data_IF_395475836670
#
_entry.id   IF_395475836670
#
_cell.length_a   1.000
_cell.length_b   1.000
_cell.length_c   1.000
_cell.angle_alpha   90.00
_cell.angle_beta   90.00
_cell.angle_gamma   90.00
#
_symmetry.space_group_name_H-M   'P 1'
#
loop_
_entity.id
_entity.type
_entity.pdbx_description
1 polymer ?
#
# COMPACT_ATOMS: atom_id res chain seq x y z
N UNK A 1 6.16 7.13 16.05
CA UNK A 1 5.09 5.27 16.11
C UNK A 1 6.47 4.02 15.80
N UNK A 2 6.26 4.64 14.43
CA UNK A 2 7.45 2.99 13.96
C UNK A 2 8.85 3.87 13.50
N UNK A 3 9.63 3.21 13.93
CA UNK A 3 11.27 4.15 13.59
C UNK A 3 12.33 2.90 13.18
N UNK A 4 13.18 2.69 12.39
CA UNK A 4 14.47 2.28 11.65
C UNK A 4 15.16 3.51 11.75
N UNK A 5 16.74 2.69 12.40
CA UNK A 5 17.57 3.56 12.94
C UNK A 5 18.97 2.25 12.39
N UNK A 6 19.50 2.95 11.51
CA UNK A 6 20.78 2.44 10.84
C UNK A 6 20.27 0.79 10.16
N UNK A 7 19.07 0.99 9.42
CA UNK A 7 18.82 -0.79 9.70
C UNK A 7 19.37 -1.09 8.07
N UNK A 8 20.33 -2.43 8.40
CA UNK A 8 20.81 -3.23 7.40
C UNK A 8 19.94 -4.31 8.09
N UNK A 9 19.60 -5.47 6.59
CA UNK A 9 19.23 -6.45 7.13
C UNK A 9 19.67 -7.86 5.63
N UNK A 10 20.26 -8.60 5.87
CA UNK A 10 21.05 -9.38 4.85
C UNK A 10 20.29 -10.81 5.45
N UNK A 11 19.63 -11.39 4.30
CA UNK A 11 18.98 -12.74 4.65
C UNK A 11 20.19 -13.90 4.13
N UNK A 12 20.08 -15.16 5.44
CA UNK A 12 21.37 -15.75 5.26
C UNK A 12 22.39 -16.44 4.54
N UNK A 13 21.39 -16.45 3.03
CA UNK A 13 21.48 -17.02 1.82
C UNK A 13 21.81 -15.75 0.89
N UNK A 14 21.75 -14.49 1.17
CA UNK A 14 21.72 -13.99 0.16
C UNK A 14 23.41 -12.82 0.52
N UNK A 15 23.72 -13.01 -0.69
CA UNK A 15 25.08 -12.44 -1.35
C UNK A 15 25.32 -10.73 -0.74
N UNK A 16 23.66 -9.93 -1.18
CA UNK A 16 23.76 -8.31 -0.39
C UNK A 16 22.48 -8.16 -0.24
N UNK A 17 22.54 -7.33 0.91
CA UNK A 17 21.73 -6.79 1.65
C UNK A 17 20.09 -6.63 0.94
N UNK A 18 19.14 -7.13 1.85
CA UNK A 18 17.48 -6.69 1.48
C UNK A 18 17.42 -4.97 1.69
N UNK A 19 18.04 -4.47 3.30
CA UNK A 19 17.45 -3.34 3.29
C UNK A 19 19.30 -2.67 3.77
N UNK A 20 19.01 -1.67 3.49
CA UNK A 20 20.56 -1.07 3.71
C UNK A 20 20.49 0.45 4.04
N UNK A 21 21.14 0.40 5.42
CA UNK A 21 21.10 1.82 6.09
C UNK A 21 20.04 2.30 6.49
N UNK A 22 18.87 1.88 6.51
CA UNK A 22 17.57 2.21 6.21
C UNK A 22 17.34 3.53 7.76
N UNK A 23 17.42 4.63 7.28
CA UNK A 23 16.60 5.39 8.58
C UNK A 23 15.12 5.73 8.21
N UNK A 24 14.11 6.07 9.09
CA UNK A 24 12.72 5.93 8.85
C UNK A 24 11.81 5.76 9.92
N UNK A 25 10.95 6.91 10.26
CA UNK A 25 10.41 7.54 11.08
C UNK A 25 8.96 8.07 10.32
N UNK A 26 7.91 7.02 10.94
CA UNK A 26 6.36 6.96 10.54
C UNK A 26 5.50 8.05 11.86
N UNK A 27 4.82 8.82 11.47
CA UNK A 27 4.38 9.35 12.83
C UNK A 27 3.16 8.39 13.12
N UNK A 28 2.12 8.51 14.36
CA UNK A 28 1.48 8.19 14.95
C UNK A 28 0.15 8.96 13.68
N UNK A 29 -1.08 7.89 13.37
CA UNK A 29 -1.99 8.60 12.61
C UNK A 29 -1.42 8.68 11.35
N UNK A 30 -0.04 8.66 10.50
CA UNK A 30 -0.03 8.92 9.70
C UNK A 30 -0.51 7.40 8.54
N UNK A 31 -0.67 7.49 7.63
CA UNK A 31 -0.88 6.49 6.37
C UNK A 31 0.20 7.16 5.47
N UNK A 32 1.29 5.59 5.38
CA UNK A 32 2.57 6.07 4.88
C UNK A 32 2.16 4.79 3.56
N UNK A 33 3.16 5.29 2.44
CA UNK A 33 2.89 4.49 1.31
C UNK A 33 4.28 4.03 0.69
N UNK A 34 4.51 2.77 1.30
CA UNK A 34 5.85 2.15 0.58
C UNK A 34 6.05 1.87 -0.72
N UNK A 35 6.15 2.37 -1.54
CA UNK A 35 7.22 2.16 -3.28
C UNK A 35 8.10 1.74 -3.26
N UNK A 36 7.96 0.59 -4.42
CA UNK A 36 9.40 0.71 -5.34
C UNK A 36 9.28 -0.55 -6.12
N UNK A 37 9.75 -1.08 -7.16
CA UNK A 37 10.33 -2.12 -7.66
C UNK A 37 10.03 -3.80 -6.88
N UNK A 38 9.40 -4.27 -7.79
CA UNK A 38 9.48 -5.88 -7.00
C UNK A 38 10.92 -6.62 -7.13
N UNK A 39 10.72 -7.33 -5.87
CA UNK A 39 12.02 -7.72 -5.38
C UNK A 39 12.97 -6.25 -4.47
N UNK A 40 12.42 -5.25 -4.30
CA UNK A 40 13.55 -3.98 -3.96
C UNK A 40 13.73 -4.25 -2.27
N UNK A 41 12.90 -5.37 -1.94
CA UNK A 41 13.00 -5.23 -0.13
C UNK A 41 11.24 -4.61 0.79
N UNK A 42 10.10 -4.03 -0.14
CA UNK A 42 8.59 -3.51 0.25
C UNK A 42 8.75 -5.30 1.39
N UNK A 43 8.35 -5.86 0.88
CA UNK A 43 8.13 -6.85 2.11
C UNK A 43 8.94 -7.44 2.77
N UNK A 44 10.13 -7.49 3.07
CA UNK A 44 11.42 -7.42 4.19
C UNK A 44 11.20 -6.40 5.36
N UNK A 45 11.08 -4.98 4.70
CA UNK A 45 10.88 -4.05 5.77
C UNK A 45 9.41 -3.91 6.40
N UNK A 46 8.28 -4.25 5.38
CA UNK A 46 7.14 -4.57 5.95
C UNK A 46 7.29 -5.68 7.00
N UNK A 47 8.12 -6.61 7.01
CA UNK A 47 8.21 -7.86 8.47
C UNK A 47 9.14 -7.75 9.27
N UNK A 48 9.76 -6.63 9.02
CA UNK A 48 10.77 -5.93 10.28
C UNK A 48 9.57 -4.98 11.53
N UNK A 49 8.65 -4.28 10.74
CA UNK A 49 7.89 -3.91 11.63
C UNK A 49 6.77 -5.26 12.73
N UNK A 50 6.99 -6.07 12.17
CA UNK A 50 5.55 -7.11 13.38
C UNK A 50 6.88 -8.30 13.88
N UNK A 51 8.12 -8.02 13.81
CA UNK A 51 9.40 -8.84 14.39
C UNK A 51 9.24 -10.51 13.58
N UNK A 52 8.53 -10.65 12.28
CA UNK A 52 8.66 -11.49 11.24
C UNK A 52 9.74 -11.59 10.60
N UNK A 53 10.71 -10.27 10.18
CA UNK A 53 11.61 -10.61 10.06
C UNK A 53 13.19 -9.90 11.80
N UNK A 54 14.05 -11.07 12.01
CA UNK A 54 14.53 -11.60 11.64
C UNK A 54 13.66 -13.10 12.35
N UNK A 55 13.09 -13.29 13.12
CA UNK A 55 12.66 -14.35 14.00
C UNK A 55 12.40 -15.29 13.03
N UNK A 56 12.01 -15.05 12.47
CA UNK A 56 11.29 -16.27 11.39
C UNK A 56 12.26 -16.79 10.14
N UNK A 57 12.78 -15.29 9.40
CA UNK A 57 13.29 -15.47 8.36
C UNK A 57 14.87 -16.02 8.77
N UNK A 58 15.20 -15.74 9.70
CA UNK A 58 16.66 -16.00 10.01
C UNK A 58 17.52 -14.36 9.31
N UNK A 59 18.77 -14.71 9.37
CA UNK A 59 19.46 -13.71 8.34
C UNK A 59 20.25 -12.58 9.76
N UNK A 60 20.80 -11.52 9.40
CA UNK A 60 21.57 -10.82 10.16
C UNK A 60 20.67 -9.10 10.15
N UNK A 61 20.24 -8.56 10.98
CA UNK A 61 19.49 -7.45 11.52
C UNK A 61 20.66 -6.55 12.14
N UNK A 62 21.19 -5.69 11.72
CA UNK A 62 21.81 -4.74 11.88
C UNK A 62 21.45 -2.72 12.40
N UNK A 63 21.57 -2.79 13.22
CA UNK A 63 20.71 -0.59 13.28
C UNK A 63 19.19 -1.57 14.37
N UNK A 64 18.36 -0.73 14.45
CA UNK A 64 17.17 -0.88 15.41
C UNK A 64 16.06 -0.94 14.75
N UNK A 65 14.96 -1.37 15.05
CA UNK A 65 13.42 -1.38 14.78
C UNK A 65 12.76 -1.23 15.96
N UNK A 66 11.72 0.04 15.87
CA UNK A 66 11.07 0.18 17.12
C UNK A 66 9.68 0.35 16.66
N UNK A 67 8.95 -0.65 17.43
CA UNK A 67 7.02 0.24 17.04
C UNK A 67 6.55 0.63 18.25
N UNK A 68 6.00 1.62 18.39
CA UNK A 68 4.92 2.15 19.95
C UNK A 68 6.22 1.85 21.15
N UNK A 69 7.69 1.85 20.45
CA UNK A 69 8.38 2.30 21.78
C UNK A 69 8.87 -0.04 22.11
N UNK A 70 8.55 -0.57 21.43
CA UNK A 70 9.29 -2.13 21.75
C UNK A 70 10.16 -1.98 20.11
N UNK A 71 11.78 -2.49 21.26
CA UNK A 71 12.84 -3.13 19.62
C UNK A 71 12.28 -4.29 19.19
N UNK A 72 11.64 -4.59 18.10
CA UNK A 72 11.27 -5.71 17.26
C UNK A 72 12.38 -7.23 17.62
N UNK A 73 13.84 -6.54 17.47
CA UNK A 73 14.56 -7.69 18.43
C UNK A 73 14.25 -8.31 19.28
N UNK A 74 14.03 -7.89 19.91
CA UNK A 74 13.69 -8.23 21.66
C UNK A 74 12.50 -8.66 21.76
N UNK A 75 11.36 -7.92 21.50
CA UNK A 75 10.14 -8.58 21.11
C UNK A 75 9.86 -9.14 20.15
N UNK A 76 9.17 -10.62 20.25
CA UNK A 76 9.03 -11.61 18.93
C UNK A 76 7.92 -11.08 18.60
N UNK A 77 7.39 -11.85 17.12
CA UNK A 77 5.79 -11.48 16.70
C UNK A 77 4.94 -11.33 17.72
N UNK A 78 4.80 -12.58 18.75
CA UNK A 78 3.60 -12.77 19.56
C UNK A 78 3.50 -11.49 20.93
N UNK A 79 4.64 -10.81 20.91
CA UNK A 79 4.46 -10.16 22.32
C UNK A 79 4.36 -8.36 21.10
N UNK A 80 4.44 -8.49 19.79
CA UNK A 80 3.92 -7.19 19.14
C UNK A 80 2.50 -7.59 18.82
N UNK A 81 1.64 -8.87 18.71
CA UNK A 81 0.77 -8.84 18.00
C UNK A 81 -0.55 -7.76 18.65
N UNK A 82 -0.27 -7.32 19.62
CA UNK A 82 -1.45 -6.48 20.41
C UNK A 82 -0.90 -5.32 19.75
N UNK A 83 0.18 -4.65 19.53
CA UNK A 83 0.48 -3.13 18.92
C UNK A 83 0.50 -3.37 17.68
N UNK A 84 0.71 -4.88 16.67
CA UNK A 84 1.02 -4.56 15.19
C UNK A 84 -0.10 -5.13 14.71
N UNK A 85 -0.97 -5.16 13.83
CA UNK A 85 -1.81 -6.05 12.88
C UNK A 85 -1.36 -6.33 11.49
N UNK A 86 -0.67 -7.47 10.63
CA UNK A 86 -0.34 -7.26 9.58
C UNK A 86 -1.35 -8.27 8.70
N UNK A 87 -1.81 -7.84 7.51
CA UNK A 87 -2.36 -8.78 6.23
C UNK A 87 -1.57 -8.45 5.22
N UNK A 88 -1.07 -9.81 4.77
CA UNK A 88 -0.65 -10.51 3.97
C UNK A 88 -1.00 -10.30 2.71
N UNK A 89 -0.17 -10.29 1.51
CA UNK A 89 -0.77 -10.06 -0.08
C UNK A 89 -2.11 -10.95 -0.28
N UNK A 90 -1.92 -12.06 0.31
CA UNK A 90 -2.72 -13.46 0.02
C UNK A 90 -3.84 -13.39 1.60
N UNK A 91 -4.86 -12.96 1.61
CA UNK A 91 -5.89 -12.89 2.70
C UNK A 91 -5.92 -14.47 3.27
N UNK A 92 -5.74 -15.30 2.72
CA UNK A 92 -6.27 -16.64 2.70
C UNK A 92 -5.53 -17.24 3.61
N UNK A 93 -3.76 -16.92 3.09
CA UNK A 93 -2.58 -17.77 3.79
C UNK A 93 -2.84 -17.03 5.65
N UNK A 94 -3.53 -16.40 5.96
CA UNK A 94 -3.72 -16.05 7.31
C UNK A 94 -4.72 -16.26 8.04
N UNK A 95 -5.71 -17.34 7.32
CA UNK A 95 -6.98 -17.58 8.01
C UNK A 95 -6.76 -18.50 8.88
N UNK A 96 -7.31 -18.81 10.21
CA UNK A 96 -7.28 -19.90 10.59
C UNK A 96 -8.63 -20.59 11.17
N UNK A 97 -9.89 -19.99 10.73
CA UNK A 97 -11.16 -20.24 11.04
C UNK A 97 -12.10 -20.44 9.85
N UNK A 98 -13.18 -20.95 10.33
CA UNK A 98 -14.34 -21.86 8.75
C UNK A 98 -15.07 -20.22 8.59
N UNK A 99 -15.30 -19.34 9.34
CA UNK A 99 -16.57 -18.29 9.38
C UNK A 99 -15.49 -16.46 9.52
N UNK A 100 -16.45 -15.73 9.02
CA UNK A 100 -16.04 -14.81 9.34
C UNK A 100 -16.11 -13.96 10.76
N UNK A 101 -17.16 -14.28 11.30
CA UNK A 101 -16.91 -13.97 12.83
C UNK A 101 -16.17 -14.48 13.56
N UNK A 102 -16.20 -16.60 13.64
CA UNK A 102 -15.00 -16.88 14.07
C UNK A 102 -13.45 -16.46 13.56
N UNK A 103 -13.14 -16.16 12.26
CA UNK A 103 -12.16 -15.36 12.26
C UNK A 103 -11.48 -13.84 12.77
N UNK A 104 -13.00 -13.45 12.78
CA UNK A 104 -12.55 -11.80 13.67
C UNK A 104 -12.29 -12.23 15.45
N UNK A 105 -12.92 -12.92 15.38
CA UNK A 105 -12.54 -13.30 17.12
C UNK A 105 -11.41 -14.29 17.25
N UNK A 106 -10.64 -14.97 16.98
CA UNK A 106 -9.58 -15.41 16.83
C UNK A 106 -8.31 -14.75 17.61
N UNK A 107 -8.24 -13.77 16.70
CA UNK A 107 -6.80 -13.05 17.61
C UNK A 107 -6.95 -12.58 18.77
N UNK A 108 -7.82 -12.00 18.79
CA UNK A 108 -8.36 -11.53 20.55
C UNK A 108 -8.86 -12.74 21.34
N UNK A 109 -8.96 -13.84 21.03
CA UNK A 109 -9.10 -15.50 21.69
C UNK A 109 -7.25 -15.38 22.30
N UNK A 110 -6.69 -15.40 21.25
CA UNK A 110 -5.51 -15.59 21.30
C UNK A 110 -4.68 -15.02 22.29
N UNK A 111 -5.22 -13.56 22.50
CA UNK A 111 -4.77 -12.81 23.48
C UNK A 111 -5.41 -12.81 24.70
N UNK A 112 -5.93 -13.70 24.97
CA UNK A 112 -6.75 -13.84 26.32
C UNK A 112 -8.13 -12.74 26.51
N UNK A 113 -8.23 -11.62 25.54
CA UNK A 113 -9.33 -10.75 25.57
C UNK A 113 -10.93 -11.55 26.27
N UNK A 114 -11.02 -10.75 27.10
CA UNK A 114 -12.61 -10.47 28.06
C UNK A 114 -13.73 -10.89 27.00
N UNK A 115 -14.49 -12.14 26.94
CA UNK A 115 -15.53 -12.26 25.75
C UNK A 115 -16.30 -11.43 25.55
N UNK A 116 -17.09 -10.18 26.56
CA UNK A 116 -18.10 -9.38 26.44
C UNK A 116 -16.97 -8.23 25.52
N UNK A 117 -15.67 -7.91 25.52
CA UNK A 117 -14.74 -7.15 24.73
C UNK A 117 -14.47 -7.76 23.08
N UNK A 118 -14.63 -9.00 23.42
CA UNK A 118 -14.37 -9.54 22.35
C UNK A 118 -15.58 -9.59 21.61
N UNK A 119 -16.99 -9.92 21.91
CA UNK A 119 -18.07 -9.33 21.25
C UNK A 119 -18.48 -7.88 20.76
N UNK A 120 -18.32 -7.03 21.46
CA UNK A 120 -18.38 -5.68 20.87
C UNK A 120 -17.47 -5.46 19.75
N UNK A 121 -16.37 -5.74 20.29
CA UNK A 121 -15.43 -5.28 18.99
C UNK A 121 -15.58 -5.77 17.73
N UNK A 122 -15.97 -7.51 17.56
CA UNK A 122 -16.24 -8.20 16.68
C UNK A 122 -17.82 -7.42 15.91
N UNK A 123 -18.84 -6.68 16.19
CA UNK A 123 -19.87 -6.11 16.40
C UNK A 123 -19.50 -4.91 15.44
N UNK A 124 -18.83 -4.20 16.43
CA UNK A 124 -18.18 -2.93 15.98
C UNK A 124 -17.23 -2.80 14.36
N UNK A 125 -16.65 -3.84 14.54
CA UNK A 125 -15.88 -4.49 13.13
C UNK A 125 -16.54 -4.63 11.89
N UNK A 126 -17.51 -5.78 11.90
CA UNK A 126 -18.73 -5.70 11.34
C UNK A 126 -19.24 -4.55 10.74
N UNK A 127 -19.77 -4.05 11.52
CA UNK A 127 -20.31 -2.99 11.04
C UNK A 127 -18.88 -1.93 10.14
N UNK A 128 -18.17 -1.59 10.85
CA UNK A 128 -17.06 -0.47 10.49
C UNK A 128 -16.86 -1.35 8.97
N UNK A 129 -16.63 -2.31 8.61
CA UNK A 129 -15.94 -2.90 7.46
C UNK A 129 -17.21 -3.47 6.41
N UNK A 130 -18.43 -3.38 6.73
CA UNK A 130 -19.66 -3.68 6.32
C UNK A 130 -20.06 -4.92 5.81
N UNK A 131 -19.05 -6.10 6.83
CA UNK A 131 -19.13 -7.61 6.72
C UNK A 131 -20.33 -8.29 7.62
N UNK A 132 -21.34 -6.98 8.38
CA UNK A 132 -22.58 -7.70 8.79
C UNK A 132 -23.52 -8.82 8.11
N UNK A 133 -23.87 -8.59 6.99
CA UNK A 133 -24.58 -9.33 6.46
C UNK A 133 -23.95 -10.65 5.85
N UNK A 134 -22.60 -10.98 6.09
CA UNK A 134 -21.82 -12.75 5.76
C UNK A 134 -21.27 -12.67 6.75
N UNK A 135 -21.19 -12.56 7.94
CA UNK A 135 -20.54 -12.72 9.39
C UNK A 135 -20.65 -14.49 9.83
N UNK A 136 -21.43 -15.32 9.26
CA UNK A 136 -21.71 -16.53 9.39
C UNK A 136 -21.74 -17.17 8.30
N UNK A 137 -20.68 -16.77 6.77
CA UNK A 137 -20.26 -17.31 5.62
C UNK A 137 -19.15 -17.71 5.87
N UNK A 138 -18.96 -18.93 5.17
CA UNK A 138 -17.34 -19.64 5.06
C UNK A 138 -16.62 -18.69 4.37
N UNK A 139 -15.27 -18.90 4.90
CA UNK A 139 -14.25 -17.70 4.32
C UNK A 139 -14.04 -18.47 2.70
N UNK A 140 -14.39 -19.56 2.52
CA UNK A 140 -13.95 -20.18 1.52
C UNK A 140 -14.92 -19.44 -0.13
N UNK A 141 -15.92 -18.93 0.80
CA UNK A 141 -17.39 -18.65 -0.13
C UNK A 141 -17.08 -17.30 -0.45
N UNK A 142 -16.31 -16.44 0.05
CA UNK A 142 -16.07 -14.98 -0.15
C UNK A 142 -15.57 -14.71 -0.63
N UNK A 143 -15.77 -13.67 -1.55
CA UNK A 143 -15.47 -12.53 -2.61
C UNK A 143 -14.15 -12.16 -1.83
N UNK A 144 -13.02 -11.60 -3.44
CA UNK A 144 -11.24 -11.14 -2.73
C UNK A 144 -12.04 -10.01 -2.30
N UNK A 145 -12.28 -9.04 -2.48
CA UNK A 145 -13.19 -7.72 -1.86
C UNK A 145 -13.11 -8.21 -0.09
N UNK A 146 -14.37 -8.99 0.01
CA UNK A 146 -15.07 -9.55 1.31
C UNK A 146 -13.57 -10.33 2.23
N UNK A 147 -12.89 -11.29 1.41
CA UNK A 147 -11.68 -12.06 1.97
C UNK A 147 -10.90 -10.56 2.56
N UNK A 148 -10.11 -9.93 1.50
CA UNK A 148 -9.33 -8.80 2.19
C UNK A 148 -10.18 -7.85 3.64
N UNK A 149 -11.45 -7.83 3.52
CA UNK A 149 -11.93 -6.47 4.37
C UNK A 149 -12.08 -7.76 5.72
N UNK A 150 -11.79 -8.87 5.20
CA UNK A 150 -12.22 -10.34 6.71
C UNK A 150 -11.00 -9.90 7.63
N UNK A 151 -9.56 -10.17 6.61
CA UNK A 151 -8.26 -10.30 6.90
C UNK A 151 -8.14 -9.09 7.74
N UNK A 152 -8.34 -7.43 7.37
CA UNK A 152 -7.99 -6.32 7.80
C UNK A 152 -8.83 -6.53 9.25
N UNK A 153 -10.17 -6.82 9.12
CA UNK A 153 -10.94 -6.96 10.28
C UNK A 153 -10.53 -7.82 11.52
N UNK A 154 -9.65 -9.46 11.28
CA UNK A 154 -9.46 -9.89 11.75
C UNK A 154 -8.24 -9.38 12.63
N UNK A 155 -7.34 -8.51 12.30
CA UNK A 155 -6.45 -7.74 12.73
C UNK A 155 -6.61 -6.66 13.75
N UNK A 156 -7.50 -5.87 13.53
CA UNK A 156 -8.29 -4.48 13.84
C UNK A 156 -8.59 -5.04 15.06
N UNK A 157 -9.83 -6.25 15.52
CA UNK A 157 -9.94 -6.33 16.38
C UNK A 157 -9.04 -6.76 17.87
N UNK A 158 -7.71 -7.17 17.36
CA UNK A 158 -6.97 -7.16 18.47
C UNK A 158 -6.74 -5.39 19.08
N UNK A 159 -7.26 -4.42 18.41
CA UNK A 159 -7.05 -3.09 18.37
C UNK A 159 -5.20 -2.81 18.51
N UNK A 160 -4.81 -2.82 16.99
CA UNK A 160 -3.36 -2.82 17.69
C UNK A 160 -3.37 -1.15 16.93
N UNK A 161 -2.37 -0.88 17.23
CA UNK A 161 -1.76 0.80 17.19
C UNK A 161 -1.20 1.57 15.91
N UNK A 162 -0.58 0.02 15.30
CA UNK A 162 0.01 -0.05 14.07
C UNK A 162 -1.03 -1.13 12.81
N UNK A 163 -1.20 -0.70 11.70
CA UNK A 163 -1.57 -1.58 10.55
C UNK A 163 -0.38 -1.75 9.25
N UNK A 164 -0.23 -2.85 9.02
CA UNK A 164 0.54 -3.06 7.86
C UNK A 164 -0.02 -4.15 7.01
N UNK A 165 0.09 -3.65 5.54
CA UNK A 165 -0.46 -4.05 4.53
C UNK A 165 0.16 -4.41 3.41
N UNK A 166 0.39 -5.54 3.26
CA UNK A 166 1.25 -6.12 2.11
C UNK A 166 0.16 -6.02 0.86
N UNK A 167 0.07 -5.45 -0.38
CA UNK A 167 -0.57 -5.14 -1.38
C UNK A 167 -2.11 -5.15 -1.56
N UNK A 168 -2.85 -4.85 -0.20
CA UNK A 168 -4.29 -4.94 0.11
C UNK A 168 -5.40 -5.34 -0.78
N UNK A 169 -4.55 -4.45 -2.49
CA UNK A 169 -5.67 -4.54 -3.79
C UNK A 169 -5.39 -5.10 -4.73
N UNK A 170 -4.01 -5.49 -4.97
CA UNK A 170 -3.63 -6.28 -6.04
C UNK A 170 -4.28 -7.16 -6.67
N UNK A 171 -4.89 -8.47 -5.73
CA UNK A 171 -5.59 -9.16 -6.47
C UNK A 171 -7.15 -8.67 -6.77
N UNK A 172 -7.75 -7.59 -6.62
CA UNK A 172 -9.21 -7.23 -6.65
C UNK A 172 -9.41 -6.55 -7.88
N UNK A 173 -11.07 -6.85 -8.17
CA UNK A 173 -11.91 -5.62 -9.04
C UNK A 173 -11.18 -4.28 -8.55
N UNK A 174 -11.81 -3.28 -9.75
CA UNK A 174 -11.76 -1.93 -9.04
C UNK A 174 -12.38 -1.14 -8.56
N UNK A 175 -13.88 -1.93 -8.24
CA UNK A 175 -14.95 -1.58 -7.12
C UNK A 175 -14.38 -2.08 -5.94
N UNK A 176 -14.08 -3.42 -5.91
CA UNK A 176 -14.02 -4.06 -4.54
C UNK A 176 -12.64 -3.35 -3.78
N UNK A 177 -11.39 -2.89 -4.46
CA UNK A 177 -10.63 -1.97 -4.35
C UNK A 177 -10.87 -0.74 -3.85
N UNK A 178 -11.51 -0.18 -4.49
CA UNK A 178 -12.00 1.10 -4.32
C UNK A 178 -12.94 0.93 -2.94
N UNK A 179 -13.70 -0.22 -2.28
CA UNK A 179 -13.94 -0.35 -1.07
C UNK A 179 -13.16 -0.52 0.00
N UNK A 180 -12.25 -1.25 -0.15
CA UNK A 180 -10.77 -1.81 0.52
C UNK A 180 -10.12 -0.54 1.03
N UNK A 181 -9.77 0.38 -0.13
CA UNK A 181 -9.37 1.70 0.02
C UNK A 181 -10.31 2.25 1.28
N UNK A 182 -11.31 2.89 0.93
CA UNK A 182 -12.48 3.88 1.32
C UNK A 182 -12.06 3.42 3.40
N UNK A 183 -11.83 2.06 3.72
CA UNK A 183 -12.38 1.39 4.61
C UNK A 183 -10.89 1.82 5.05
N UNK A 184 -9.80 1.59 4.50
CA UNK A 184 -8.16 2.01 4.84
C UNK A 184 -7.84 3.67 5.38
N UNK A 185 -8.89 4.34 4.46
CA UNK A 185 -9.07 5.89 4.91
C UNK A 185 -9.85 5.95 5.79
N UNK A 186 -10.89 5.59 6.34
CA UNK A 186 -11.90 5.12 7.95
C UNK A 186 -10.42 5.50 8.97
N UNK A 187 -10.27 3.80 9.03
CA UNK A 187 -9.26 3.51 10.02
C UNK A 187 -8.19 4.71 10.35
N UNK A 188 -7.71 5.42 9.14
CA UNK A 188 -6.35 6.61 9.53
C UNK A 188 -7.14 7.53 9.91
N UNK A 189 -7.91 8.27 9.24
CA UNK A 189 -9.00 9.61 9.35
C UNK A 189 -9.53 9.27 10.77
N UNK A 190 -10.79 8.67 10.90
CA UNK A 190 -11.31 8.67 11.93
C UNK A 190 -11.24 7.85 13.02
N UNK A 191 -10.15 7.04 13.37
CA UNK A 191 -9.79 6.44 14.57
C UNK A 191 -7.97 6.49 14.57
N UNK A 192 -7.70 7.35 13.76
CA UNK A 192 -6.03 7.50 14.26
C UNK A 192 -4.95 6.62 13.73
N UNK A 193 -5.72 5.63 13.30
CA UNK A 193 -4.63 4.34 13.06
C UNK A 193 -3.22 4.70 12.33
N UNK A 194 -2.17 4.33 12.65
CA UNK A 194 -1.12 4.22 11.71
C UNK A 194 -1.26 2.94 10.83
N UNK A 195 -1.14 3.87 9.58
CA UNK A 195 -0.87 2.52 8.64
C UNK A 195 0.69 3.01 7.61
N UNK A 196 1.06 1.87 7.43
CA UNK A 196 1.86 1.55 6.34
C UNK A 196 1.57 0.10 5.43
N UNK A 197 1.26 0.82 4.16
CA UNK A 197 0.92 0.17 2.65
C UNK A 197 1.42 0.22 1.83
N UNK A 198 2.22 -1.15 1.24
CA UNK A 198 2.54 -1.27 0.08
C UNK A 198 1.46 -1.57 -1.05
N UNK A 199 1.90 -0.92 -2.10
CA UNK A 199 0.42 -0.89 -3.42
C UNK A 199 1.59 -0.65 -4.44
N UNK A 200 0.80 -1.52 -5.33
CA UNK A 200 1.84 -1.32 -7.03
C UNK A 200 0.73 -0.65 -8.21
N UNK A 201 -0.52 -0.08 -7.81
CA UNK A 201 -1.35 0.80 -8.22
C UNK A 201 -1.57 1.78 -7.61
N UNK A 202 -0.23 2.57 -7.62
CA UNK A 202 0.17 3.86 -6.89
C UNK A 202 -1.08 4.76 -6.96
N UNK A 203 -1.32 5.02 -8.55
CA UNK A 203 -2.80 6.27 -8.90
C UNK A 203 -3.26 5.96 -7.84
N UNK A 204 -4.32 4.88 -7.17
CA UNK A 204 -5.11 5.24 -6.41
C UNK A 204 -4.94 5.37 -5.12
N UNK A 205 -4.23 5.10 -4.41
CA UNK A 205 -3.50 5.58 -3.16
C UNK A 205 -2.93 7.08 -3.28
N UNK A 206 -1.55 7.11 -3.60
CA UNK A 206 -0.72 8.35 -3.59
C UNK A 206 -1.36 9.86 -3.26
N UNK A 207 -2.28 9.60 -3.36
CA UNK A 207 -3.55 11.28 -3.21
C UNK A 207 -3.87 11.09 -1.82
N UNK A 208 -3.98 10.24 -1.08
CA UNK A 208 -4.49 9.65 0.48
C UNK A 208 -3.17 9.91 1.05
N UNK A 209 -1.79 9.29 0.96
CA UNK A 209 -0.53 9.13 1.42
C UNK A 209 -0.19 10.82 2.21
N UNK A 210 -0.07 10.18 3.29
CA UNK A 210 0.98 11.58 3.90
C UNK A 210 2.24 11.65 3.93
N UNK A 211 3.33 10.27 3.94
CA UNK A 211 4.21 10.20 3.74
C UNK A 211 4.24 9.14 2.34
N UNK A 212 5.21 9.23 1.69
CA UNK A 212 5.84 8.32 0.40
C UNK A 212 7.26 7.34 1.28
N UNK A 213 7.67 6.27 1.24
CA UNK A 213 8.97 5.65 1.86
C UNK A 213 9.53 4.54 0.53
N UNK A 214 9.99 5.15 -0.71
CA UNK A 214 10.69 4.81 -1.44
C UNK A 214 11.76 3.93 -1.31
N UNK A 215 12.07 2.28 -2.01
CA UNK A 215 12.61 1.39 -1.98
C UNK A 215 13.50 1.66 -2.86
N UNK A 216 14.87 2.12 -2.97
CA UNK A 216 15.99 2.00 -4.11
C UNK A 216 16.19 0.57 -4.36
N UNK A 217 16.74 0.19 -5.46
CA UNK A 217 17.51 -0.83 -6.01
C UNK A 217 18.48 -1.35 -5.40
N UNK A 218 19.32 -0.45 -4.52
CA UNK A 218 20.20 -1.17 -3.67
C UNK A 218 20.00 -1.28 -2.35
N UNK A 219 18.33 -1.48 -1.87
CA UNK A 219 17.91 -1.45 -0.80
C UNK A 219 18.19 -0.25 0.25
N UNK A 220 18.34 1.05 -0.16
CA UNK A 220 17.80 1.65 0.98
C UNK A 220 16.70 2.99 0.54
N UNK A 221 16.81 3.88 1.02
CA UNK A 221 15.14 3.99 1.09
C UNK A 221 15.39 5.79 1.60
N UNK A 222 14.53 6.27 0.96
CA UNK A 222 14.25 7.60 0.48
C UNK A 222 12.88 7.77 1.76
N UNK A 223 11.90 8.89 2.22
CA UNK A 223 11.14 8.91 3.03
C UNK A 223 10.88 10.64 2.90
N UNK A 224 9.33 10.46 2.55
CA UNK A 224 9.16 12.33 3.19
C UNK A 224 7.56 12.57 2.73
N UNK A 225 7.11 13.85 2.45
CA UNK A 225 6.14 14.01 1.78
C UNK A 225 6.18 13.27 -0.11
N UNK A 226 4.74 13.14 -0.53
CA UNK A 226 4.74 12.41 -1.68
C UNK A 226 5.24 13.06 -2.91
N UNK A 227 4.54 14.28 -3.22
CA UNK A 227 5.27 14.77 -3.97
C UNK A 227 7.05 14.89 -4.23
N UNK A 228 7.25 15.29 -3.15
CA UNK A 228 8.64 15.16 -2.82
C UNK A 228 9.46 14.12 -3.24
N UNK A 229 9.37 12.99 -2.61
CA UNK A 229 9.73 11.28 -2.52
C UNK A 229 9.70 11.16 -4.54
N UNK A 230 8.44 11.42 -4.40
CA UNK A 230 7.92 11.09 -6.12
C UNK A 230 8.57 11.33 -7.66
N UNK A 231 9.28 12.67 -6.94
CA UNK A 231 9.92 13.28 -7.73
C UNK A 231 10.72 13.03 -8.54
N UNK A 232 12.07 11.85 -7.48
CA UNK A 232 13.10 11.24 -7.85
C UNK A 232 12.93 9.51 -7.70
N UNK A 233 11.65 9.28 -7.12
CA UNK A 233 11.45 7.53 -7.16
C UNK A 233 11.49 6.62 -8.24
N UNK A 234 11.98 5.22 -8.44
CA UNK A 234 12.27 4.89 -9.59
C UNK A 234 10.81 4.51 -9.71
N UNK A 235 9.73 4.25 -9.13
CA UNK A 235 8.53 3.51 -9.62
C UNK A 235 7.74 5.01 -9.16
N UNK A 236 6.66 5.33 -10.33
CA UNK A 236 5.65 6.67 -10.27
C UNK A 236 4.30 6.47 -10.75
N UNK A 237 3.18 6.70 -10.29
CA UNK A 237 1.92 6.67 -10.91
C UNK A 237 1.87 7.48 -12.25
N UNK A 238 1.25 7.42 -13.13
CA UNK A 238 1.21 7.58 -14.34
C UNK A 238 0.97 9.74 -14.32
N UNK A 239 0.70 10.25 -13.58
CA UNK A 239 0.01 11.42 -13.20
C UNK A 239 1.00 12.24 -12.89
N UNK A 240 2.02 11.72 -12.06
CA UNK A 240 3.53 11.74 -11.75
C UNK A 240 4.55 12.16 -12.55
N UNK A 241 3.96 11.02 -13.61
CA UNK A 241 5.47 11.14 -14.58
C UNK A 241 4.77 11.91 -15.38
N UNK A 242 4.04 11.96 -16.34
CA UNK A 242 3.48 13.64 -16.22
C UNK A 242 3.84 14.49 -16.32
N UNK A 243 3.58 14.89 -14.66
CA UNK A 243 4.55 16.14 -14.22
C UNK A 243 5.66 16.05 -14.31
N UNK A 244 6.16 15.11 -13.69
CA UNK A 244 7.82 15.51 -13.93
C UNK A 244 7.98 15.69 -15.29
N UNK A 245 7.68 15.04 -16.65
CA UNK A 245 7.97 15.48 -18.42
C UNK A 245 7.38 17.03 -18.39
N UNK A 246 6.58 17.80 -17.88
CA UNK A 246 6.29 18.78 -17.98
C UNK A 246 6.82 19.84 -16.95
N UNK A 247 7.90 19.29 -16.56
CA UNK A 247 8.31 19.95 -15.15
C UNK A 247 7.19 20.61 -14.45
N UNK A 248 6.18 20.63 -14.07
CA UNK A 248 5.10 20.69 -12.99
C UNK A 248 5.73 20.69 -11.19
N UNK A 249 5.59 21.99 -10.51
CA UNK A 249 6.26 22.07 -9.59
C UNK A 249 5.19 22.45 -8.46
N UNK A 250 4.13 22.55 -7.54
CA UNK A 250 4.61 20.82 -6.94
C UNK A 250 4.05 19.92 -7.93
N UNK A 251 4.27 18.15 -7.87
CA UNK A 251 4.14 17.53 -8.80
C UNK A 251 2.74 17.17 -8.06
N UNK A 252 1.47 16.73 -9.39
CA UNK A 252 0.38 16.51 -9.02
C UNK A 252 0.31 15.29 -8.66
N UNK A 253 -0.42 14.65 -7.87
CA UNK A 253 -1.00 13.93 -7.03
C UNK A 253 -2.07 13.00 -7.12
N UNK A 254 -2.77 13.45 -7.75
CA UNK A 254 -4.48 12.98 -8.61
C UNK A 254 -4.28 13.91 -9.85
N UNK A 255 -5.23 12.95 -10.86
CA UNK A 255 -5.91 13.83 -12.50
C UNK A 255 -6.15 15.23 -12.38
N UNK A 256 -7.02 15.39 -10.78
CA UNK A 256 -7.65 16.88 -10.62
C UNK A 256 -6.74 17.77 -10.27
N UNK A 257 -5.25 17.43 -9.48
CA UNK A 257 -4.43 18.17 -9.64
C UNK A 257 -3.57 18.73 -10.89
N UNK A 258 -3.20 17.71 -11.64
CA UNK A 258 -2.74 17.72 -13.15
C UNK A 258 -3.30 18.73 -13.83
N UNK A 259 -5.07 18.39 -13.63
CA UNK A 259 -6.45 19.56 -14.70
C UNK A 259 -6.18 20.41 -14.42
N UNK A 260 -5.69 21.22 -12.73
CA UNK A 260 -5.57 22.78 -12.28
C UNK A 260 -4.39 23.07 -12.74
N UNK A 261 -3.10 22.28 -12.20
CA UNK A 261 -1.99 23.21 -12.66
C UNK A 261 -1.36 23.44 -13.96
N UNK A 262 -2.52 22.11 -14.99
CA UNK A 262 -2.12 22.41 -16.41
C UNK A 262 -3.26 23.30 -17.20
N UNK A 263 -4.14 24.13 -16.38
CA UNK A 263 -5.38 24.51 -17.04
C UNK A 263 -4.91 25.77 -18.10
N UNK A 264 -4.10 26.82 -17.97
CA UNK A 264 -3.01 27.02 -18.54
C UNK A 264 -2.51 26.62 -20.12
N UNK A 265 -1.90 25.75 -20.51
CA UNK A 265 -1.15 25.49 -21.26
C UNK A 265 -2.58 24.33 -22.34
N UNK A 266 -3.55 24.00 -21.19
CA UNK A 266 -4.88 23.56 -22.07
C UNK A 266 -5.68 24.65 -22.96
N UNK A 267 -5.48 25.52 -22.60
CA UNK A 267 -6.12 26.86 -23.08
C UNK A 267 -5.64 27.31 -24.32
N UNK A 268 -4.24 27.12 -24.46
CA UNK A 268 -3.10 27.44 -25.19
C UNK A 268 -2.96 26.11 -26.54
N UNK A 269 -3.67 25.21 -25.94
CA UNK A 269 -3.18 23.95 -26.63
C UNK A 269 -4.80 24.28 -27.88
N UNK A 270 -4.25 24.46 -29.04
CA UNK A 270 -5.05 24.02 -30.01
C UNK A 270 -4.72 22.85 -31.11
N UNK A 271 -5.95 22.26 -30.28
CA UNK A 271 -5.28 20.38 -31.10
C UNK A 271 -5.16 20.96 -32.60
N UNK A 272 -3.95 21.24 -33.42
CA UNK A 272 -3.60 21.16 -34.38
C UNK A 272 -4.95 20.34 -35.87
N UNK A 273 -5.43 20.63 -36.53
CA UNK A 273 -6.86 20.46 -37.05
C UNK A 273 -6.47 18.85 -36.91
N UNK A 274 -6.80 17.56 -36.49
CA UNK A 274 -6.73 16.53 -37.45
C UNK A 274 -7.52 16.31 -38.34
N UNK A 275 -6.65 16.55 -39.54
CA UNK A 275 -7.29 16.67 -41.10
C UNK A 275 -7.68 15.21 -40.92
N UNK A 276 -9.27 14.55 -40.73
CA UNK A 276 -9.69 13.52 -41.11
C UNK A 276 -9.74 13.91 -42.75
N UNK A 277 -8.81 13.06 -42.98
CA UNK A 277 -8.40 13.00 -44.70
C UNK A 277 -9.99 11.70 -45.14
N UNK A 278 -10.31 12.22 -45.76
CA UNK A 278 -11.55 11.62 -46.32
C UNK A 278 -10.34 10.72 -47.64
N UNK A 279 -10.92 9.50 -47.30
CA UNK A 279 -10.69 8.59 -48.23
C UNK A 279 -10.43 8.59 -49.82
N UNK A 280 -9.71 10.04 -50.02
CA UNK A 280 -9.06 10.21 -51.69
C UNK A 280 -8.10 11.14 -51.87
N UNK A 281 -7.07 9.99 -52.53
CA UNK A 281 -5.60 10.05 -52.22
C UNK A 281 -4.82 11.57 -52.88
N UNK A 282 -4.48 11.56 -52.18
CA UNK A 282 -3.12 12.69 -52.92
C UNK A 282 -2.58 12.99 -51.18
N UNK A 283 -1.36 12.39 -50.72
CA UNK A 283 -0.38 12.68 -50.17
C UNK A 283 0.49 13.48 -50.06
N UNK A 284 0.15 14.77 -49.63
CA UNK A 284 1.14 15.89 -49.75
C UNK A 284 2.08 15.70 -48.57
N UNK A 285 3.65 15.53 -49.10
CA UNK A 285 4.80 15.80 -47.78
C UNK A 285 4.76 16.90 -47.18
N UNK A 286 4.64 16.22 -45.80
CA UNK A 286 4.81 17.40 -44.62
C UNK A 286 5.72 16.48 -43.91
N UNK A 287 7.06 16.71 -43.02
CA UNK A 287 7.73 15.82 -42.12
C UNK A 287 6.75 15.28 -40.97
N UNK A 288 5.70 14.74 -41.10
CA UNK A 288 5.06 13.78 -39.61
C UNK A 288 6.35 12.79 -38.86
N UNK A 289 6.80 13.57 -37.89
CA UNK A 289 7.26 12.50 -36.78
C UNK A 289 5.77 11.64 -36.35
N UNK A 290 6.18 10.62 -36.72
CA UNK A 290 5.08 9.34 -35.84
C UNK A 290 5.36 9.33 -34.74
N UNK A 291 4.08 9.97 -33.90
CA UNK A 291 4.35 9.83 -32.43
C UNK A 291 3.46 7.99 -32.10
N UNK A 292 2.95 7.67 -32.58
CA UNK A 292 2.80 6.33 -32.40
C UNK A 292 2.02 5.49 -33.73
N UNK A 293 2.99 4.25 -34.02
CA UNK A 293 2.51 3.02 -35.14
C UNK A 293 1.53 1.83 -34.23
N UNK A 294 0.18 1.62 -34.83
CA UNK A 294 -0.53 1.00 -34.18
C UNK A 294 -1.22 0.25 -35.31
N UNK A 295 0.00 -0.95 -35.68
CA UNK A 295 0.24 -1.85 -36.66
C UNK A 295 -0.38 -3.13 -35.98
N UNK A 296 -2.00 -3.51 -36.24
CA UNK A 296 -2.53 -4.95 -35.56
C UNK A 296 -3.29 -4.71 -34.03
N UNK A 297 -4.46 -4.23 -34.12
CA UNK A 297 -5.38 -4.93 -33.41
C UNK A 297 -6.33 -5.29 -33.65
N UNK A 298 -5.89 -6.67 -33.22
CA UNK A 298 -7.01 -7.87 -33.23
C UNK A 298 -8.07 -7.81 -32.32
N UNK A 299 -9.59 -7.98 -32.44
CA UNK A 299 -10.26 -7.79 -31.34
C UNK A 299 -10.48 -9.09 -31.26
#
# INVERSE_FOLDING_TARGET
MIKFEDVTFTYADAPLPSLRNVNLEIQEGELALLVGRTGSGKSTLLRSINGLVPHFTGGLLEGRVTVAGRDTRTNPPRELADVVGMVPQDPMSGFVTDTVEEELAYGMEALGIHPQTMRRRVEDTLDLLGLAEIRDRPLLSLSGGQRQRTAIGSVLTTNPSVLVLDEPTSALDPGAAEEVLAAIQRLVFDLGLTVLMAEHRLERVVQYADRVVAIETDGSVVHGEPAAVLASAPVAPPVIEFGRRLGLSPLPLSVRDARRETATLRRDFHPAHVVTGGIDGTIANAPTELVADIDHVSV
#
